data_IF_497333166803
#
_entry.id   IF_497333166803
#
_cell.length_a   1.000
_cell.length_b   1.000
_cell.length_c   1.000
_cell.angle_alpha   90.00
_cell.angle_beta   90.00
_cell.angle_gamma   90.00
#
_symmetry.space_group_name_H-M   'P 1'
#
loop_
_entity.id
_entity.type
_entity.pdbx_description
1 polymer ?
#
# COMPACT_ATOMS: atom_id res chain seq x y z
N UNK A 1 -67.67 -63.69 3.82
CA UNK A 1 -67.10 -62.86 4.77
C UNK A 1 -66.68 -61.90 4.04
N UNK A 2 -67.10 -60.27 4.83
CA UNK A 2 -67.56 -59.27 3.84
C UNK A 2 -66.77 -58.18 4.44
N UNK A 3 -66.98 -56.95 2.92
CA UNK A 3 -67.41 -55.60 3.38
C UNK A 3 -68.41 -55.21 2.51
N UNK A 4 -69.78 -54.91 2.71
CA UNK A 4 -70.87 -54.25 1.68
C UNK A 4 -71.07 -52.99 1.95
N UNK A 5 -70.97 -51.79 1.32
CA UNK A 5 -72.17 -50.64 1.22
C UNK A 5 -72.10 -50.38 0.35
N UNK A 6 -73.88 -50.24 -0.11
CA UNK A 6 -74.28 -49.65 -1.39
C UNK A 6 -74.56 -48.05 -1.37
N UNK A 7 -74.42 -47.23 -2.24
CA UNK A 7 -75.65 -46.31 -2.73
C UNK A 7 -75.45 -45.93 -3.96
N UNK A 8 -76.39 -45.61 -5.14
CA UNK A 8 -77.27 -45.16 -5.84
C UNK A 8 -78.52 -44.33 -5.72
N UNK A 9 -79.12 -43.07 -5.52
CA UNK A 9 -79.44 -42.57 -6.27
C UNK A 9 -79.80 -40.57 -6.76
N UNK A 10 -80.13 -40.33 -7.77
CA UNK A 10 -80.35 -39.21 -8.15
C UNK A 10 -79.99 -37.72 -8.25
N UNK A 11 -79.71 -37.60 -9.62
CA UNK A 11 -79.82 -36.59 -10.64
C UNK A 11 -80.25 -34.55 -9.76
N UNK A 12 -79.19 -33.98 -10.58
CA UNK A 12 -79.08 -32.65 -10.78
C UNK A 12 -78.60 -32.34 -11.97
N UNK A 13 -79.17 -32.28 -13.20
CA UNK A 13 -79.39 -30.48 -14.11
C UNK A 13 -78.47 -29.86 -14.22
N UNK A 14 -79.00 -29.53 -15.62
CA UNK A 14 -77.50 -29.05 -16.84
C UNK A 14 -78.23 -27.81 -16.46
N UNK A 15 -76.60 -26.79 -16.26
CA UNK A 15 -76.51 -25.46 -16.53
C UNK A 15 -75.32 -25.21 -17.62
N UNK A 16 -76.33 -24.47 -18.51
CA UNK A 16 -75.61 -24.08 -19.86
C UNK A 16 -74.90 -22.75 -19.23
N UNK A 17 -73.68 -22.88 -18.90
CA UNK A 17 -73.65 -21.31 -19.03
C UNK A 17 -72.17 -21.01 -19.87
N UNK A 18 -73.01 -20.09 -21.09
CA UNK A 18 -72.00 -19.99 -22.09
C UNK A 18 -70.63 -19.23 -21.25
N UNK A 19 -69.62 -19.85 -22.20
CA UNK A 19 -68.02 -19.51 -23.05
C UNK A 19 -68.39 -18.54 -23.74
N UNK A 20 -68.17 -17.55 -23.64
CA UNK A 20 -67.64 -16.01 -24.50
C UNK A 20 -66.54 -16.31 -24.54
N UNK A 21 -66.45 -16.77 -26.00
CA UNK A 21 -64.82 -16.87 -26.94
C UNK A 21 -64.73 -15.20 -27.00
N UNK A 22 -63.75 -15.50 -25.71
CA UNK A 22 -63.16 -13.82 -26.11
C UNK A 22 -61.80 -14.41 -26.96
N UNK A 23 -62.06 -13.48 -28.37
CA UNK A 23 -60.82 -13.59 -29.02
C UNK A 23 -59.70 -13.55 -28.55
N UNK A 24 -58.16 -14.03 -29.06
CA UNK A 24 -57.01 -13.76 -29.32
C UNK A 24 -56.52 -12.36 -29.04
N UNK A 25 -56.05 -11.49 -27.98
CA UNK A 25 -55.05 -10.97 -28.36
C UNK A 25 -53.59 -11.00 -28.97
N UNK A 26 -53.23 -11.29 -29.93
CA UNK A 26 -52.43 -11.34 -30.26
C UNK A 26 -51.72 -10.34 -29.74
N UNK A 27 -50.46 -10.61 -28.56
CA UNK A 27 -49.76 -10.13 -27.78
C UNK A 27 -48.37 -10.45 -28.08
N UNK A 28 -48.11 -9.97 -29.29
CA UNK A 28 -46.66 -10.36 -29.95
C UNK A 28 -45.75 -9.81 -29.03
N UNK A 29 -45.66 -9.95 -27.54
CA UNK A 29 -45.02 -10.09 -26.51
C UNK A 29 -43.47 -10.82 -27.33
N UNK A 30 -42.93 -9.93 -27.92
CA UNK A 30 -41.42 -11.34 -28.27
C UNK A 30 -40.76 -11.21 -26.68
N UNK A 31 -40.38 -12.78 -26.30
CA UNK A 31 -39.74 -12.77 -25.47
C UNK A 31 -38.88 -11.88 -25.34
N UNK A 32 -38.79 -11.17 -24.17
CA UNK A 32 -37.51 -9.83 -23.09
C UNK A 32 -36.12 -10.37 -24.16
N UNK A 33 -35.78 -9.49 -24.68
CA UNK A 33 -34.61 -10.05 -25.66
C UNK A 33 -33.25 -9.51 -24.11
N UNK A 34 -32.04 -10.50 -24.42
CA UNK A 34 -31.29 -10.23 -23.66
C UNK A 34 -30.74 -8.83 -23.87
N UNK A 35 -30.12 -7.81 -22.58
CA UNK A 35 -29.84 -6.61 -23.04
C UNK A 35 -29.28 -6.24 -23.45
N UNK A 36 -28.83 -4.80 -24.19
CA UNK A 36 -28.20 -4.13 -25.54
C UNK A 36 -26.51 -4.46 -24.71
N UNK A 37 -25.75 -4.29 -25.03
CA UNK A 37 -24.36 -3.98 -24.99
C UNK A 37 -24.08 -2.49 -23.92
N UNK A 38 -23.57 -2.74 -22.88
CA UNK A 38 -23.25 -1.38 -22.39
C UNK A 38 -22.17 -0.62 -23.14
N UNK A 39 -22.97 0.47 -22.45
CA UNK A 39 -22.29 1.48 -23.33
C UNK A 39 -21.62 2.52 -21.93
N UNK A 40 -20.39 3.54 -22.68
CA UNK A 40 -19.19 4.62 -21.65
C UNK A 40 -18.53 3.45 -20.80
N UNK A 41 -17.78 2.32 -20.96
CA UNK A 41 -17.27 2.02 -20.23
C UNK A 41 -15.62 2.21 -20.22
N UNK A 42 -15.43 3.39 -18.81
CA UNK A 42 -14.26 3.83 -19.28
C UNK A 42 -13.67 3.26 -17.63
N UNK A 43 -12.29 3.21 -17.83
CA UNK A 43 -11.39 2.74 -16.80
C UNK A 43 -10.21 4.08 -16.80
N UNK A 44 -9.60 3.82 -15.00
CA UNK A 44 -8.96 5.04 -14.67
C UNK A 44 -7.95 4.49 -13.62
N UNK A 45 -6.82 4.64 -13.87
CA UNK A 45 -5.98 4.15 -12.21
C UNK A 45 -6.45 5.43 -10.99
N UNK A 46 -6.53 4.73 -10.19
CA UNK A 46 -6.27 4.95 -8.62
C UNK A 46 -5.68 6.22 -8.24
N UNK A 47 -5.40 6.74 -7.85
CA UNK A 47 -4.23 8.17 -7.48
C UNK A 47 -2.90 7.28 -6.74
N UNK A 48 -2.99 6.10 -6.24
CA UNK A 48 -2.26 5.18 -5.40
C UNK A 48 -1.23 4.48 -6.85
N UNK A 49 -2.14 4.13 -7.94
CA UNK A 49 -1.48 3.35 -8.66
C UNK A 49 -1.50 1.57 -8.52
N UNK A 50 -3.07 1.55 -7.68
CA UNK A 50 -2.70 -0.02 -6.64
C UNK A 50 -4.25 -0.66 -7.58
N UNK A 51 -5.21 0.33 -8.20
CA UNK A 51 -6.24 0.00 -8.61
C UNK A 51 -7.00 0.48 -10.06
N UNK A 52 -7.59 -0.11 -10.51
CA UNK A 52 -8.08 0.09 -11.58
C UNK A 52 -9.89 0.16 -11.41
N UNK A 53 -9.71 1.71 -11.30
CA UNK A 53 -11.27 1.52 -11.40
C UNK A 53 -12.53 2.16 -12.58
N UNK A 54 -13.35 1.44 -12.61
CA UNK A 54 -14.07 0.70 -13.75
C UNK A 54 -15.28 1.42 -13.88
N UNK A 55 -16.28 1.96 -15.00
CA UNK A 55 -17.53 2.63 -14.58
C UNK A 55 -18.37 2.34 -15.90
N UNK A 56 -19.29 2.22 -15.70
CA UNK A 56 -19.97 1.98 -17.05
C UNK A 56 -21.75 2.95 -17.13
N UNK A 57 -22.17 2.75 -17.97
CA UNK A 57 -23.65 3.34 -18.06
C UNK A 57 -24.73 2.31 -17.85
N UNK A 58 -25.70 2.54 -16.84
CA UNK A 58 -27.08 1.74 -16.60
C UNK A 58 -27.64 1.45 -17.80
N UNK A 59 -27.86 -0.05 -17.98
CA UNK A 59 -28.22 -0.54 -18.90
C UNK A 59 -30.13 -0.76 -18.84
N UNK A 60 -30.64 -0.49 -19.12
CA UNK A 60 -32.12 -0.73 -19.33
C UNK A 60 -32.89 -1.91 -19.66
N UNK A 61 -33.54 -3.04 -18.78
CA UNK A 61 -33.74 -4.15 -18.40
C UNK A 61 -32.59 -5.15 -17.91
N UNK A 62 -31.28 -4.67 -18.01
CA UNK A 62 -30.68 -5.31 -17.23
C UNK A 62 -31.07 -5.79 -15.67
N UNK A 63 -30.58 -7.01 -15.24
CA UNK A 63 -30.84 -7.88 -13.51
C UNK A 63 -29.10 -7.30 -13.44
N UNK A 64 -28.18 -7.49 -14.26
CA UNK A 64 -26.64 -7.36 -13.46
C UNK A 64 -25.92 -7.14 -14.92
N UNK A 65 -24.45 -7.11 -14.20
CA UNK A 65 -23.68 -7.07 -15.24
C UNK A 65 -22.50 -8.10 -15.02
N UNK A 66 -22.16 -8.10 -16.36
CA UNK A 66 -20.35 -9.70 -15.86
C UNK A 66 -19.17 -8.66 -16.36
N UNK A 67 -18.08 -8.53 -15.82
CA UNK A 67 -17.00 -7.86 -16.29
C UNK A 67 -15.85 -8.48 -16.19
N UNK A 68 -15.41 -8.82 -17.38
CA UNK A 68 -14.21 -9.17 -17.86
C UNK A 68 -12.63 -8.57 -18.28
N UNK A 69 -11.98 -9.41 -17.90
CA UNK A 69 -10.30 -8.48 -17.69
C UNK A 69 -9.53 -9.44 -19.18
N UNK A 70 -9.02 -8.96 -19.90
CA UNK A 70 -7.90 -9.67 -20.76
C UNK A 70 -6.48 -8.80 -20.40
N UNK A 71 -5.39 -9.52 -20.35
CA UNK A 71 -3.59 -8.62 -20.14
C UNK A 71 -3.69 -8.17 -21.74
N UNK A 72 -2.91 -7.44 -21.92
CA UNK A 72 -2.31 -6.95 -23.36
C UNK A 72 -3.59 -6.04 -24.06
N UNK A 73 -2.41 -5.34 -24.70
CA UNK A 73 -2.89 -4.29 -26.22
C UNK A 73 -2.78 -4.81 -27.35
N UNK A 74 -2.88 -5.41 -28.33
CA UNK A 74 -4.98 -5.77 -28.01
C UNK A 74 -4.96 -6.64 -26.86
N UNK A 75 -5.65 -7.25 -26.97
CA UNK A 75 -6.24 -7.84 -25.44
C UNK A 75 -6.08 -9.47 -26.10
N UNK A 76 -5.36 -9.98 -25.00
CA UNK A 76 -5.59 -11.67 -25.26
C UNK A 76 -6.62 -12.16 -24.61
N UNK A 77 -6.20 -13.61 -23.58
CA UNK A 77 -7.88 -13.78 -23.29
C UNK A 77 -8.88 -13.34 -22.41
N UNK A 78 -9.69 -13.12 -22.31
CA UNK A 78 -10.34 -12.63 -21.25
C UNK A 78 -10.78 -13.19 -20.55
N UNK A 79 -10.70 -12.91 -19.03
CA UNK A 79 -11.24 -14.12 -17.82
C UNK A 79 -12.37 -13.47 -17.09
N UNK A 80 -12.97 -13.48 -16.63
CA UNK A 80 -14.43 -12.76 -15.92
C UNK A 80 -13.66 -12.30 -14.59
N UNK A 81 -13.75 -11.57 -13.88
CA UNK A 81 -13.64 -10.77 -13.01
C UNK A 81 -14.62 -10.39 -11.81
N UNK A 82 -15.98 -10.21 -12.45
CA UNK A 82 -16.84 -9.21 -11.92
C UNK A 82 -17.90 -10.39 -12.56
N UNK A 83 -18.52 -11.10 -11.35
CA UNK A 83 -20.18 -11.60 -11.83
C UNK A 83 -21.17 -11.10 -10.97
N UNK A 84 -22.54 -11.11 -11.81
CA UNK A 84 -23.98 -10.56 -10.61
C UNK A 84 -23.53 -9.38 -10.30
N UNK A 85 -23.01 -8.48 -10.83
CA UNK A 85 -22.74 -7.11 -10.25
C UNK A 85 -24.29 -6.34 -10.50
N UNK A 86 -24.49 -5.57 -9.46
CA UNK A 86 -25.89 -4.81 -9.86
C UNK A 86 -25.62 -3.68 -9.65
N UNK A 87 -24.04 -2.62 -9.33
CA UNK A 87 -23.71 -1.60 -9.69
C UNK A 87 -22.92 -1.60 -10.73
N UNK A 88 -22.74 -0.36 -11.25
CA UNK A 88 -22.08 0.27 -12.12
C UNK A 88 -20.85 0.54 -12.45
N UNK A 89 -19.91 -0.09 -11.25
CA UNK A 89 -18.49 0.21 -11.01
C UNK A 89 -17.85 -0.64 -10.59
N UNK A 90 -16.51 -1.04 -10.89
CA UNK A 90 -15.79 -2.00 -10.10
C UNK A 90 -14.31 -1.69 -10.15
N UNK A 91 -13.70 -1.59 -8.40
CA UNK A 91 -12.36 -1.64 -8.27
C UNK A 91 -11.43 -3.01 -8.55
N UNK A 92 -10.97 -3.11 -9.69
CA UNK A 92 -9.96 -4.12 -10.01
C UNK A 92 -8.45 -3.68 -9.20
N UNK A 93 -8.02 -4.64 -7.94
CA UNK A 93 -7.00 -4.26 -7.35
C UNK A 93 -6.09 -5.15 -7.77
N UNK A 94 -6.50 -6.59 -8.48
CA UNK A 94 -5.14 -7.53 -8.89
C UNK A 94 -4.53 -6.96 -10.29
N UNK A 95 -3.82 -6.29 -10.25
CA UNK A 95 -2.93 -5.35 -11.51
C UNK A 95 -1.43 -5.70 -11.01
N UNK A 96 -0.48 -5.52 -12.28
CA UNK A 96 0.52 -5.61 -12.06
C UNK A 96 0.80 -4.25 -12.51
N UNK A 97 2.17 -3.68 -12.42
CA UNK A 97 2.84 -2.45 -12.84
C UNK A 97 3.68 -3.01 -14.24
N UNK A 98 3.34 -2.39 -15.22
CA UNK A 98 4.12 -2.43 -16.73
C UNK A 98 3.10 -3.54 -17.39
N UNK A 99 1.83 -3.51 -16.99
CA UNK A 99 0.87 -4.26 -17.69
C UNK A 99 -0.11 -3.55 -18.08
N UNK A 100 -0.13 -3.98 -19.38
CA UNK A 100 -1.55 -3.56 -20.22
C UNK A 100 -2.60 -4.46 -19.55
N UNK A 101 -3.80 -4.06 -19.53
CA UNK A 101 -5.33 -4.55 -18.93
C UNK A 101 -5.94 -4.31 -20.55
N UNK A 102 -7.21 -4.91 -20.44
CA UNK A 102 -8.24 -4.78 -21.67
C UNK A 102 -9.44 -4.94 -20.78
N UNK A 103 -10.73 -4.45 -20.78
CA UNK A 103 -11.50 -4.77 -20.33
C UNK A 103 -12.81 -4.85 -20.90
N UNK A 104 -13.96 -5.14 -20.65
CA UNK A 104 -15.19 -5.03 -21.46
C UNK A 104 -16.03 -5.61 -19.96
N UNK A 105 -17.20 -5.32 -20.65
CA UNK A 105 -18.68 -5.45 -19.58
C UNK A 105 -20.12 -5.60 -20.00
N UNK A 106 -20.56 -6.92 -19.70
CA UNK A 106 -21.93 -7.31 -20.55
C UNK A 106 -22.91 -7.12 -19.24
N UNK A 107 -24.09 -6.46 -20.16
CA UNK A 107 -25.19 -6.29 -19.07
C UNK A 107 -25.97 -8.18 -19.17
N UNK A 108 -26.71 -8.48 -18.29
CA UNK A 108 -27.54 -9.49 -18.61
C UNK A 108 -28.67 -9.60 -18.06
N UNK A 109 -29.53 -10.82 -17.89
CA UNK A 109 -30.79 -10.19 -17.46
C UNK A 109 -31.40 -12.27 -17.20
N UNK A 110 -32.41 -11.98 -16.97
CA UNK A 110 -33.40 -13.84 -16.84
C UNK A 110 -33.03 -14.39 -17.71
N UNK A 111 -33.13 -13.67 -19.19
CA UNK A 111 -33.18 -14.30 -20.41
C UNK A 111 -31.53 -14.39 -20.97
N UNK A 112 -30.67 -13.98 -20.30
CA UNK A 112 -29.32 -14.05 -20.53
C UNK A 112 -28.40 -13.10 -20.55
N UNK A 113 -26.69 -13.37 -20.77
CA UNK A 113 -26.23 -12.30 -21.19
C UNK A 113 -25.85 -11.62 -22.28
N UNK A 114 -26.04 -10.09 -22.43
CA UNK A 114 -26.05 -9.67 -23.82
C UNK A 114 -24.36 -9.16 -24.35
N UNK A 115 -24.71 -8.69 -25.77
CA UNK A 115 -22.95 -8.70 -26.67
C UNK A 115 -22.19 -7.47 -25.05
N UNK A 116 -20.97 -7.83 -25.38
CA UNK A 116 -19.95 -7.02 -24.71
C UNK A 116 -20.30 -5.65 -25.50
N UNK A 117 -19.75 -4.59 -24.36
CA UNK A 117 -19.36 -3.24 -24.57
C UNK A 117 -18.13 -3.57 -25.62
N UNK A 118 -17.70 -1.99 -26.31
CA UNK A 118 -16.58 -1.78 -26.65
C UNK A 118 -15.51 -1.95 -25.45
N UNK A 119 -14.67 -2.99 -25.71
CA UNK A 119 -13.16 -2.67 -25.10
C UNK A 119 -12.36 -1.31 -24.81
N UNK A 120 -12.17 -1.13 -23.50
CA UNK A 120 -11.44 -0.35 -22.78
C UNK A 120 -9.74 -1.11 -22.45
N UNK A 121 -8.91 -0.21 -22.82
CA UNK A 121 -7.29 -0.73 -22.37
C UNK A 121 -6.96 0.39 -21.53
N UNK A 122 -6.27 -0.07 -20.70
CA UNK A 122 -5.39 0.92 -19.83
C UNK A 122 -3.94 0.08 -19.76
N UNK A 123 -2.74 1.01 -19.85
CA UNK A 123 -1.47 0.66 -19.47
C UNK A 123 -1.18 0.81 -18.15
N UNK A 124 -0.97 0.33 -17.35
CA UNK A 124 -0.36 0.57 -15.86
C UNK A 124 1.20 0.90 -16.22
N UNK A 125 1.21 2.22 -16.32
CA UNK A 125 2.59 2.99 -16.49
C UNK A 125 3.22 3.34 -15.11
N UNK A 126 4.68 3.12 -14.34
CA UNK A 126 5.52 4.02 -13.72
C UNK A 126 5.53 3.39 -12.58
N UNK A 127 5.13 3.35 -11.24
CA UNK A 127 5.40 2.67 -9.64
C UNK A 127 4.56 2.74 -9.17
N UNK A 128 4.25 1.65 -8.32
CA UNK A 128 3.03 1.23 -7.25
C UNK A 128 3.32 2.70 -6.12
N UNK A 129 2.77 3.60 -5.48
CA UNK A 129 2.62 4.72 -4.58
C UNK A 129 2.01 4.10 -2.96
N UNK A 130 2.80 4.21 -1.78
CA UNK A 130 1.87 4.35 -1.15
C UNK A 130 2.53 5.57 0.35
N UNK A 131 2.16 5.62 1.07
CA UNK A 131 2.04 6.75 2.16
C UNK A 131 1.89 6.11 3.29
N UNK A 132 3.15 6.00 4.35
CA UNK A 132 3.44 5.69 5.58
C UNK A 132 3.14 6.92 6.30
N UNK A 133 1.67 7.02 7.04
CA UNK A 133 1.33 8.02 8.06
C UNK A 133 1.78 7.55 9.37
N UNK A 134 0.83 6.34 9.48
CA UNK A 134 0.81 5.85 11.37
C UNK A 134 1.84 5.04 11.76
N UNK A 135 2.12 4.66 12.91
CA UNK A 135 3.12 4.13 13.33
C UNK A 135 3.31 2.06 13.17
N UNK A 136 3.97 2.27 12.63
CA UNK A 136 3.99 0.27 12.94
C UNK A 136 4.28 -0.26 13.96
N UNK A 137 3.01 -0.62 13.98
CA UNK A 137 2.81 -1.39 15.60
C UNK A 137 2.96 -3.17 15.42
N UNK A 138 2.58 -3.41 14.07
CA UNK A 138 3.05 -5.19 13.33
C UNK A 138 4.25 -5.62 12.83
N UNK A 139 4.65 -6.44 12.39
CA UNK A 139 5.27 -6.85 11.59
C UNK A 139 5.13 -5.96 9.88
N UNK A 140 5.70 -5.44 9.31
CA UNK A 140 5.60 -4.99 7.65
C UNK A 140 6.36 -4.91 6.92
N UNK A 141 6.15 -5.68 5.99
CA UNK A 141 7.21 -5.68 4.63
C UNK A 141 6.86 -4.08 3.92
N UNK A 142 7.98 -3.63 3.07
CA UNK A 142 7.92 -2.85 2.07
C UNK A 142 7.77 -3.63 1.06
N UNK A 143 7.77 -3.55 -0.40
CA UNK A 143 7.49 -3.92 -1.24
C UNK A 143 8.64 -3.21 -2.45
N UNK A 144 9.88 -3.77 -3.25
CA UNK A 144 10.42 -3.28 -4.48
C UNK A 144 9.87 -2.41 -5.51
N UNK A 145 8.52 -2.91 -5.42
CA UNK A 145 7.39 -2.72 -6.70
C UNK A 145 6.73 -1.05 -5.97
N UNK A 146 7.13 -0.49 -5.21
CA UNK A 146 6.36 0.58 -4.49
C UNK A 146 7.28 1.41 -4.02
N UNK A 147 6.71 2.65 -4.43
CA UNK A 147 7.42 3.62 -3.41
C UNK A 147 6.93 4.26 -2.63
N UNK A 148 6.92 3.93 -1.28
CA UNK A 148 6.77 4.18 -0.51
C UNK A 148 7.01 6.30 0.36
N UNK A 149 6.28 6.51 0.76
CA UNK A 149 6.50 8.25 1.34
C UNK A 149 5.93 8.04 2.99
N UNK A 150 6.90 8.32 3.79
CA UNK A 150 7.11 8.72 4.83
C UNK A 150 6.27 9.96 5.21
N UNK A 151 5.26 10.00 5.55
CA UNK A 151 4.28 11.44 6.39
C UNK A 151 4.00 11.54 7.25
N UNK A 152 5.41 12.13 8.43
CA UNK A 152 5.65 12.65 9.79
C UNK A 152 6.52 11.50 10.47
N UNK A 153 6.65 11.55 11.78
CA UNK A 153 7.73 10.99 12.52
C UNK A 153 6.73 9.06 12.21
N UNK A 154 7.36 8.77 11.84
CA UNK A 154 7.26 6.96 11.77
C UNK A 154 7.73 6.37 12.14
N UNK A 155 7.10 5.66 13.93
CA UNK A 155 7.69 4.91 14.41
C UNK A 155 7.64 3.15 14.59
N UNK A 156 8.30 2.19 14.15
CA UNK A 156 8.18 1.29 14.21
C UNK A 156 8.16 1.32 15.66
N UNK A 157 6.90 0.58 16.67
CA UNK A 157 6.71 -0.27 17.26
C UNK A 157 7.60 -1.03 18.35
N UNK A 158 8.13 -1.34 19.40
CA UNK A 158 8.52 -2.44 20.04
C UNK A 158 7.80 -3.68 19.86
N UNK A 159 8.17 -4.94 19.32
CA UNK A 159 8.00 -6.04 19.25
C UNK A 159 7.58 -6.21 17.81
N UNK A 160 7.46 -5.24 17.02
CA UNK A 160 7.61 -5.18 15.26
C UNK A 160 8.72 -4.99 14.56
N UNK A 161 8.76 -5.65 13.38
CA UNK A 161 9.65 -6.03 12.40
C UNK A 161 8.96 -5.02 11.63
N UNK A 162 9.95 -3.76 10.84
CA UNK A 162 10.13 -3.66 9.46
C UNK A 162 10.90 -4.29 8.36
N UNK A 163 10.64 -4.85 7.43
CA UNK A 163 11.44 -5.46 6.73
C UNK A 163 11.33 -5.10 5.39
N UNK A 164 12.58 -4.57 4.53
CA UNK A 164 12.55 -3.88 3.80
C UNK A 164 13.27 -4.52 2.04
N UNK A 165 12.50 -4.58 1.13
CA UNK A 165 13.33 -5.46 -0.24
C UNK A 165 13.98 -5.08 -0.49
N UNK A 166 14.87 -5.69 -1.18
CA UNK A 166 16.16 -5.10 -2.11
C UNK A 166 15.50 -4.31 -3.19
N UNK A 167 16.01 -3.12 -3.17
CA UNK A 167 15.71 -2.16 -4.50
C UNK A 167 14.58 -1.03 -3.98
N UNK A 168 14.10 -1.17 -3.05
CA UNK A 168 12.79 -0.77 -2.57
C UNK A 168 13.02 0.89 -2.18
N UNK A 169 12.76 2.20 -2.93
CA UNK A 169 12.77 3.50 -2.64
C UNK A 169 11.46 3.85 -1.48
N UNK A 170 12.31 4.69 -0.28
CA UNK A 170 11.33 5.46 0.41
C UNK A 170 11.98 6.58 0.35
N UNK A 171 10.57 7.71 0.36
CA UNK A 171 10.75 9.24 0.57
C UNK A 171 9.98 10.22 2.05
N UNK A 172 10.98 10.77 2.24
CA UNK A 172 10.14 11.85 3.25
C UNK A 172 9.56 12.70 2.39
N UNK A 173 8.24 12.67 2.89
CA UNK A 173 7.24 13.46 2.56
C UNK A 173 7.37 15.00 2.74
N UNK A 174 7.45 15.56 1.64
CA UNK A 174 7.79 17.32 0.98
C UNK A 174 6.63 18.00 2.14
N UNK A 175 5.83 17.52 2.48
CA UNK A 175 4.81 18.54 2.64
C UNK A 175 4.74 18.18 4.47
N UNK A 176 5.47 17.67 5.17
CA UNK A 176 5.48 17.44 6.65
C UNK A 176 7.20 17.07 6.77
N UNK A 177 6.83 18.45 7.69
CA UNK A 177 8.32 18.58 8.13
C UNK A 177 8.97 17.78 8.96
N UNK A 178 10.02 17.35 8.56
CA UNK A 178 10.64 16.57 9.69
C UNK A 178 10.44 14.81 9.16
N UNK A 179 9.98 14.50 8.32
CA UNK A 179 8.96 13.24 8.23
C UNK A 179 10.47 12.59 8.19
N UNK A 180 10.52 11.32 8.93
CA UNK A 180 11.05 10.61 8.85
C UNK A 180 11.04 8.81 9.91
N UNK A 181 11.84 8.29 9.80
CA UNK A 181 11.66 6.67 10.16
C UNK A 181 12.31 6.06 11.39
N UNK A 182 11.78 6.30 12.43
CA UNK A 182 11.76 5.98 13.89
C UNK A 182 11.96 4.07 14.09
N UNK A 183 13.35 3.59 14.64
CA UNK A 183 13.04 2.19 15.10
C UNK A 183 12.86 2.40 16.52
N UNK A 184 12.13 1.94 17.23
CA UNK A 184 11.96 1.78 18.94
C UNK A 184 12.75 0.80 19.37
N UNK A 185 12.86 0.84 20.89
CA UNK A 185 13.54 0.18 21.95
C UNK A 185 12.39 -1.14 21.65
N UNK A 186 13.11 -2.24 21.17
CA UNK A 186 12.55 -3.58 21.34
C UNK A 186 11.99 -3.92 19.69
N UNK A 187 11.97 -2.59 18.86
CA UNK A 187 11.41 -3.33 17.34
C UNK A 187 12.96 -3.61 16.62
N UNK A 188 12.54 -4.25 15.64
CA UNK A 188 13.23 -4.27 14.22
C UNK A 188 13.49 -3.72 12.85
N UNK A 189 14.70 -2.86 12.25
CA UNK A 189 14.39 -2.92 11.10
C UNK A 189 15.05 -4.16 10.55
N UNK A 190 14.80 -4.74 9.26
CA UNK A 190 15.65 -5.98 8.23
C UNK A 190 15.58 -5.23 6.52
N UNK A 191 16.77 -4.03 6.77
CA UNK A 191 16.80 -3.60 5.49
C UNK A 191 18.15 -4.25 4.63
N UNK A 192 18.05 -4.87 4.00
CA UNK A 192 19.09 -6.30 3.15
C UNK A 192 19.29 -5.48 1.78
N UNK A 193 19.42 -4.76 1.31
CA UNK A 193 19.83 -4.20 -0.03
C UNK A 193 20.90 -5.12 -0.67
N UNK A 194 21.57 -4.92 -1.77
CA UNK A 194 22.54 -5.61 -2.59
C UNK A 194 22.98 -4.65 -2.99
N UNK A 195 24.25 -4.81 -4.00
CA UNK A 195 25.16 -4.10 -4.84
C UNK A 195 24.49 -3.37 -6.44
N UNK A 196 23.68 -4.15 -6.48
CA UNK A 196 22.92 -4.18 -7.95
C UNK A 196 21.73 -3.62 -7.37
N UNK A 197 20.80 -3.49 -6.06
CA UNK A 197 19.92 -2.90 -5.80
C UNK A 197 19.49 -2.56 -4.25
N UNK A 198 20.20 -1.37 -4.13
CA UNK A 198 20.71 -0.85 -3.02
C UNK A 198 19.04 -0.77 -2.57
N UNK A 199 18.97 -0.35 -1.19
CA UNK A 199 17.35 0.18 -0.51
C UNK A 199 17.88 1.85 -0.35
N UNK A 200 16.89 2.61 -1.09
CA UNK A 200 17.44 3.99 -0.82
C UNK A 200 16.10 4.54 -0.14
N UNK A 201 16.73 5.29 0.72
CA UNK A 201 15.99 6.58 1.82
C UNK A 201 16.13 8.08 1.26
N UNK A 202 15.57 8.83 0.68
CA UNK A 202 15.82 10.12 -0.05
C UNK A 202 14.75 11.27 0.11
N UNK A 203 15.02 12.45 -0.62
CA UNK A 203 14.02 13.30 -0.40
C UNK A 203 13.00 12.97 -1.34
N UNK A 204 11.58 13.57 -1.16
CA UNK A 204 10.60 13.27 -1.90
C UNK A 204 10.12 14.18 -2.74
N UNK A 205 11.13 15.50 -2.96
CA UNK A 205 11.32 16.58 -3.48
C UNK A 205 11.65 15.98 -4.94
N UNK A 206 11.09 16.30 -6.46
CA UNK A 206 11.89 16.19 -7.83
C UNK A 206 13.09 16.16 -7.64
N UNK A 207 13.33 15.51 -8.58
CA UNK A 207 15.07 15.41 -9.46
C UNK A 207 15.35 16.63 -9.60
N UNK A 208 16.20 17.10 -9.35
CA UNK A 208 16.57 18.45 -9.30
C UNK A 208 16.25 20.09 -8.37
N UNK A 209 15.57 19.88 -7.34
CA UNK A 209 15.20 20.23 -6.43
C UNK A 209 15.51 19.75 -4.81
N UNK A 210 15.89 18.66 -4.49
CA UNK A 210 16.20 18.39 -3.52
C UNK A 210 17.60 18.70 -2.62
N UNK A 211 17.46 19.26 -1.92
CA UNK A 211 18.45 20.10 -0.67
C UNK A 211 18.70 18.80 0.45
N UNK A 212 19.83 19.12 1.07
CA UNK A 212 20.17 18.66 2.53
C UNK A 212 19.29 19.30 3.36
N UNK A 213 17.98 18.45 4.54
CA UNK A 213 17.24 18.37 5.48
C UNK A 213 15.99 18.40 4.55
N UNK A 214 15.62 18.01 3.56
CA UNK A 214 14.10 17.90 3.31
C UNK A 214 13.80 17.08 3.46
N UNK A 215 14.41 15.58 4.40
CA UNK A 215 13.59 15.16 5.81
C UNK A 215 14.64 14.58 6.58
N UNK A 216 13.86 13.83 8.03
CA UNK A 216 14.29 13.82 9.22
C UNK A 216 15.44 12.79 9.21
N UNK A 217 15.80 11.92 8.36
CA UNK A 217 16.34 10.34 8.16
C UNK A 217 16.01 9.29 9.22
N UNK A 218 16.84 8.75 9.15
CA UNK A 218 16.91 7.42 10.01
C UNK A 218 17.34 7.38 11.70
N UNK A 219 16.30 6.97 12.33
CA UNK A 219 16.85 6.95 13.58
C UNK A 219 16.61 5.32 14.48
N UNK A 220 17.72 4.83 15.39
CA UNK A 220 17.37 3.95 15.42
C UNK A 220 17.60 3.62 17.34
N UNK A 221 16.55 3.04 17.96
CA UNK A 221 16.50 3.20 19.41
C UNK A 221 17.22 1.66 19.99
N UNK A 222 18.48 1.71 20.63
CA UNK A 222 18.65 -0.07 20.77
C UNK A 222 18.76 0.06 22.48
N UNK A 223 18.81 -1.13 23.06
CA UNK A 223 18.91 -1.46 24.08
C UNK A 223 20.15 -1.30 24.89
N UNK A 224 21.31 -0.80 24.08
CA UNK A 224 22.69 -0.48 24.84
C UNK A 224 23.06 0.55 25.70
N UNK A 225 24.49 0.34 26.26
CA UNK A 225 24.55 1.14 27.57
C UNK A 225 25.07 2.22 27.02
N UNK A 226 24.46 3.35 27.83
CA UNK A 226 25.24 4.52 27.48
C UNK A 226 25.88 5.50 28.73
N UNK A 227 26.53 6.66 28.94
CA UNK A 227 27.34 7.05 29.63
C UNK A 227 26.55 8.65 30.63
N UNK A 228 25.07 8.39 30.22
CA UNK A 228 24.37 9.21 30.89
C UNK A 228 23.36 8.94 31.86
N UNK A 229 22.92 9.93 33.01
CA UNK A 229 21.96 9.51 34.08
C UNK A 229 20.33 9.57 33.16
N UNK A 230 19.67 8.96 33.58
CA UNK A 230 18.00 9.06 32.81
C UNK A 230 17.21 10.11 33.38
N UNK A 231 16.10 10.71 32.96
CA UNK A 231 16.00 10.47 31.35
C UNK A 231 16.54 11.31 30.49
N UNK A 232 17.43 10.98 29.79
CA UNK A 232 17.85 11.18 28.08
C UNK A 232 16.94 10.67 26.96
N UNK A 233 16.81 12.37 26.14
CA UNK A 233 16.31 11.98 25.02
C UNK A 233 16.35 12.19 23.90
N UNK A 234 16.26 11.74 22.49
CA UNK A 234 16.30 11.51 21.39
C UNK A 234 16.11 13.40 20.78
N UNK A 235 16.96 13.51 20.11
CA UNK A 235 16.86 15.09 18.96
C UNK A 235 15.26 14.22 18.21
N UNK A 236 14.89 15.73 17.94
CA UNK A 236 13.48 15.66 17.57
C UNK A 236 12.75 16.92 17.96
N UNK A 237 11.47 17.14 17.54
CA UNK A 237 10.64 18.01 17.85
C UNK A 237 10.08 17.49 19.44
N UNK A 238 9.45 18.70 20.17
CA UNK A 238 8.79 18.69 21.02
C UNK A 238 7.70 17.92 21.23
N UNK A 239 7.43 16.60 22.43
CA UNK A 239 6.59 15.75 21.95
C UNK A 239 6.39 14.51 21.04
N UNK A 240 7.70 14.83 20.56
CA UNK A 240 7.84 13.07 19.45
C UNK A 240 8.71 12.71 19.92
N UNK A 241 9.58 13.24 20.46
CA UNK A 241 10.82 12.76 21.44
C UNK A 241 11.13 11.64 22.04
N UNK A 242 11.83 10.39 22.28
CA UNK A 242 11.75 9.59 22.81
C UNK A 242 13.17 9.24 23.58
N UNK A 243 12.76 8.25 24.76
CA UNK A 243 13.72 8.22 26.00
C UNK A 243 14.89 7.00 25.37
N UNK A 244 16.21 7.45 25.20
CA UNK A 244 16.91 6.08 24.76
C UNK A 244 17.77 5.73 25.92
N UNK A 245 18.09 6.70 27.37
CA UNK A 245 18.58 6.11 28.19
C UNK A 245 18.57 4.74 28.97
N UNK A 246 18.70 4.37 29.86
CA UNK A 246 18.60 2.64 30.84
C UNK A 246 18.92 1.91 30.07
N UNK A 247 19.52 1.77 28.49
CA UNK A 247 19.91 0.63 28.19
C UNK A 247 20.86 -0.42 28.74
N UNK A 248 20.72 -1.42 29.00
CA UNK A 248 21.17 -2.83 29.70
C UNK A 248 22.26 -3.88 28.97
N UNK A 249 21.89 -3.84 27.52
CA UNK A 249 22.30 -4.70 26.96
C UNK A 249 23.51 -4.34 25.72
N UNK A 250 24.69 -4.41 25.97
CA UNK A 250 25.52 -4.14 24.33
C UNK A 250 25.23 -4.91 23.50
N UNK A 251 25.11 -6.70 23.83
CA UNK A 251 24.54 -7.46 22.51
C UNK A 251 22.94 -7.25 22.27
N UNK A 252 22.33 -6.45 22.11
CA UNK A 252 21.32 -5.99 21.72
C UNK A 252 21.26 -6.08 20.23
N UNK A 253 20.47 -6.18 19.74
CA UNK A 253 19.81 -6.16 17.78
C UNK A 253 18.80 -5.32 17.64
N UNK A 254 19.03 -4.27 16.92
CA UNK A 254 17.80 -3.98 16.29
C UNK A 254 17.74 -3.68 15.30
N UNK A 255 18.16 -5.07 14.25
CA UNK A 255 17.99 -5.49 12.82
C UNK A 255 19.60 -5.25 11.99
N UNK A 256 19.21 -5.09 10.73
CA UNK A 256 19.79 -5.10 9.73
C UNK A 256 20.09 -3.69 8.95
N UNK A 257 21.17 -3.22 8.77
CA UNK A 257 21.35 -2.19 7.72
C UNK A 257 22.21 -2.97 6.96
N UNK A 258 21.99 -3.03 5.22
CA UNK A 258 22.72 -3.73 4.22
C UNK A 258 22.56 -3.05 2.91
N UNK A 259 23.78 -1.99 2.18
CA UNK A 259 23.44 -1.96 1.18
C UNK A 259 22.47 -0.91 1.34
N UNK A 260 22.80 0.10 2.02
CA UNK A 260 21.45 1.21 2.03
C UNK A 260 22.27 2.37 2.24
N UNK A 261 20.90 3.16 1.04
CA UNK A 261 21.67 4.69 0.42
C UNK A 261 20.92 6.00 1.51
N UNK A 262 21.23 6.42 2.27
CA UNK A 262 20.20 7.59 3.03
C UNK A 262 20.75 9.03 2.36
N UNK A 263 19.69 9.50 2.06
CA UNK A 263 19.96 11.06 1.01
C UNK A 263 19.00 11.99 1.38
N UNK A 264 19.73 13.34 0.88
CA UNK A 264 19.48 14.58 1.43
C UNK A 264 18.71 14.60 3.05
N UNK A 265 18.93 13.95 3.73
CA UNK A 265 18.63 13.89 5.39
C UNK A 265 19.35 14.99 5.79
N UNK A 266 18.64 15.15 7.32
CA UNK A 266 19.13 16.69 8.51
C UNK A 266 17.99 17.64 8.51
N UNK A 267 17.20 17.28 8.55
CA UNK A 267 15.76 18.32 8.92
C UNK A 267 16.29 18.84 10.23
N UNK A 268 16.34 19.91 10.07
CA UNK A 268 16.41 20.82 11.04
C UNK A 268 15.20 21.24 12.34
N UNK A 269 14.93 20.65 13.13
CA UNK A 269 13.49 20.70 13.88
C UNK A 269 13.38 21.75 15.23
N UNK A 270 14.64 22.94 14.90
CA UNK A 270 14.54 23.72 15.95
C UNK A 270 14.60 25.10 15.13
N UNK A 271 14.77 25.11 13.88
CA UNK A 271 14.86 26.32 13.00
C UNK A 271 16.12 27.05 13.41
N UNK A 272 17.42 26.33 13.19
CA UNK A 272 18.23 27.67 13.52
C UNK A 272 19.06 27.65 14.66
N UNK A 273 18.38 26.53 15.81
CA UNK A 273 18.87 26.77 17.13
C UNK A 273 19.15 25.89 17.54
N UNK A 274 19.80 24.36 16.56
CA UNK A 274 20.55 23.84 16.93
C UNK A 274 20.31 22.29 17.11
N UNK A 275 19.19 22.36 17.11
CA UNK A 275 18.28 20.86 17.03
C UNK A 275 18.47 20.58 15.58
N UNK A 276 18.67 19.38 15.39
CA UNK A 276 18.73 18.47 13.64
C UNK A 276 18.43 17.14 13.81
N UNK A 277 17.68 16.49 13.32
CA UNK A 277 18.13 15.24 12.89
C UNK A 277 18.98 14.69 11.68
N UNK A 278 19.89 13.45 12.29
CA UNK A 278 20.70 13.23 11.48
C UNK A 278 20.08 12.42 10.07
N UNK A 279 21.19 12.17 9.45
CA UNK A 279 20.75 10.91 8.52
C UNK A 279 20.83 9.64 8.72
N UNK A 280 21.72 8.99 9.73
CA UNK A 280 21.61 7.75 10.61
C UNK A 280 22.35 8.18 12.10
N UNK A 281 20.93 8.23 12.82
CA UNK A 281 21.34 8.49 14.21
C UNK A 281 21.19 7.35 14.88
N UNK A 282 22.11 6.46 15.79
CA UNK A 282 22.23 5.39 16.24
C UNK A 282 22.29 5.49 17.86
N UNK A 283 20.80 5.28 18.98
CA UNK A 283 21.02 5.72 19.68
C UNK A 283 21.17 4.28 20.75
N UNK A 284 21.87 4.09 22.06
CA UNK A 284 21.77 3.18 22.29
C UNK A 284 21.89 1.91 21.85
N UNK A 285 22.47 1.68 20.64
CA UNK A 285 22.44 0.58 19.70
C UNK A 285 23.03 -0.26 19.66
N UNK A 286 22.96 -1.96 20.25
CA UNK A 286 23.93 -2.77 20.88
C UNK A 286 24.76 -3.56 19.49
N UNK A 287 25.71 -4.29 19.80
CA UNK A 287 26.77 -4.86 19.09
C UNK A 287 25.98 -5.91 17.92
N UNK A 288 24.77 -6.80 18.16
CA UNK A 288 23.86 -7.75 17.51
C UNK A 288 23.84 -6.92 16.39
N UNK A 289 23.09 -5.66 16.23
CA UNK A 289 22.64 -4.94 15.16
C UNK A 289 24.02 -4.91 13.92
N UNK A 290 23.75 -5.42 12.50
CA UNK A 290 24.49 -5.49 11.40
C UNK A 290 24.21 -3.86 10.51
N UNK A 291 25.30 -3.37 10.55
CA UNK A 291 25.07 -1.92 10.26
C UNK A 291 26.35 -1.84 8.80
N UNK A 292 26.14 -2.50 7.66
CA UNK A 292 27.07 -2.72 6.65
C UNK A 292 27.07 -2.12 5.33
N UNK A 293 27.87 -1.32 4.73
CA UNK A 293 27.47 -0.56 3.16
C UNK A 293 26.51 0.28 3.13
N UNK A 294 26.24 1.45 4.51
CA UNK A 294 25.49 2.11 4.42
C UNK A 294 26.18 3.47 3.87
N UNK A 295 25.27 3.81 3.12
CA UNK A 295 26.14 5.22 2.24
C UNK A 295 25.14 6.59 3.27
N UNK A 296 25.43 7.38 3.37
CA UNK A 296 24.63 8.91 3.85
C UNK A 296 25.52 9.53 2.71
N UNK A 297 24.53 10.63 1.83
CA UNK A 297 24.55 11.37 1.13
C UNK A 297 24.02 12.66 1.03
N UNK A 298 24.34 13.75 0.99
CA UNK A 298 24.04 15.05 0.78
C UNK A 298 23.26 15.67 2.05
N UNK A 299 23.38 15.08 3.51
CA UNK A 299 22.69 15.26 4.73
C UNK A 299 22.68 16.84 5.28
N UNK A 300 22.00 17.49 5.78
CA UNK A 300 22.24 18.83 6.29
C UNK A 300 22.97 18.71 7.44
N UNK A 301 22.77 17.90 8.94
CA UNK A 301 23.53 17.52 9.54
C UNK A 301 24.46 16.41 9.70
N UNK A 302 24.58 15.20 10.83
CA UNK A 302 25.34 14.53 10.80
C UNK A 302 25.06 13.20 9.76
N UNK A 303 26.52 12.51 9.11
CA UNK A 303 25.84 11.36 8.37
C UNK A 303 25.69 10.17 9.30
N UNK A 304 26.59 10.27 10.26
CA UNK A 304 26.27 8.85 11.13
C UNK A 304 26.36 9.52 12.65
N UNK A 305 25.58 9.18 13.17
CA UNK A 305 25.93 9.50 14.96
C UNK A 305 25.09 8.30 15.58
N UNK A 306 26.38 8.34 17.02
CA UNK A 306 26.08 7.35 17.54
C UNK A 306 26.29 7.95 18.87
N UNK A 307 25.50 8.02 20.13
CA UNK A 307 24.37 8.10 21.33
C UNK A 307 24.91 7.02 22.11
N UNK A 308 25.97 6.45 22.70
CA UNK A 308 26.11 5.63 23.13
C UNK A 308 26.27 4.37 22.16
N UNK A 309 25.84 3.29 23.59
CA UNK A 309 25.60 1.61 22.76
C UNK A 309 27.05 0.87 22.30
N UNK A 310 27.05 -0.23 21.55
CA UNK A 310 27.99 -0.96 20.86
C UNK A 310 28.02 -1.23 19.47
N UNK A 311 27.06 -0.97 18.43
CA UNK A 311 27.21 -1.18 17.19
C UNK A 311 28.92 -0.86 16.41
N UNK A 312 29.06 -1.85 15.85
CA UNK A 312 29.94 -1.58 15.14
C UNK A 312 29.42 -1.21 13.64
N UNK A 313 30.14 -0.52 12.97
CA UNK A 313 30.03 0.08 11.31
C UNK A 313 30.76 -0.63 10.33
N UNK A 314 30.63 -1.17 9.39
CA UNK A 314 31.41 -1.10 8.19
C UNK A 314 31.26 -0.67 7.08
N UNK A 315 32.17 -0.99 5.94
CA UNK A 315 32.45 0.01 4.62
C UNK A 315 30.86 1.18 4.56
N UNK A 316 31.25 2.02 5.72
CA UNK A 316 30.62 3.39 5.71
C UNK A 316 31.09 4.36 4.16
N UNK A 317 29.91 4.83 4.25
CA UNK A 317 30.79 6.12 3.37
C UNK A 317 29.84 7.67 3.71
N UNK A 318 30.23 8.20 3.72
CA UNK A 318 30.02 9.87 4.28
C UNK A 318 30.16 10.63 2.71
N UNK A 319 29.18 11.51 1.97
CA UNK A 319 29.85 11.95 0.90
C UNK A 319 28.58 13.64 0.79
N UNK A 320 29.49 14.63 1.14
CA UNK A 320 28.51 16.05 1.29
C UNK A 320 28.15 16.00 2.30
N UNK A 321 27.76 15.60 3.46
CA UNK A 321 27.51 16.03 5.27
C UNK A 321 27.88 17.72 5.09
N UNK A 322 26.79 18.06 5.50
CA UNK A 322 26.30 19.35 5.85
C UNK A 322 27.34 19.74 7.32
N UNK A 323 27.40 19.22 8.34
CA UNK A 323 27.93 18.43 9.49
C UNK A 323 29.14 17.81 9.39
N UNK A 324 29.37 17.21 10.52
CA UNK A 324 30.12 16.18 10.74
C UNK A 324 29.83 14.92 9.70
N UNK A 325 30.66 14.07 9.34
CA UNK A 325 30.65 12.79 8.99
C UNK A 325 30.36 11.86 9.69
N UNK A 326 31.16 11.75 11.30
CA UNK A 326 30.94 10.64 11.78
C UNK A 326 31.29 11.28 13.39
N UNK A 327 30.36 11.44 13.90
CA UNK A 327 30.40 11.49 15.92
C UNK A 327 29.60 10.59 16.28
N UNK A 328 30.54 10.77 17.39
CA UNK A 328 30.52 9.78 18.71
C UNK A 328 30.37 10.81 20.21
N UNK A 329 28.97 10.42 20.64
CA UNK A 329 28.74 10.87 22.14
C UNK A 329 28.44 10.17 23.10
N UNK A 330 28.51 9.99 24.19
CA UNK A 330 27.56 9.06 25.34
C UNK A 330 28.25 7.63 25.44
N UNK A 331 29.57 7.26 24.62
CA UNK A 331 29.29 5.88 24.76
C UNK A 331 30.79 5.64 26.29
#
# INVERSE_FOLDING_TARGET
MPFSVRTIPVAAAAVLLAVSLAACGDDNTNPPATPPAPTGLAAALSADSSTVELSWNAVTGATGYVLERAEGSPAGTFAQIGGDLTGTTYSDADIEINVAYSYRVSAFNDQGTGTPSAVVTIAIEGERVATISDNITADRTLFADTLYTLSGYVKVASGATLTIQPGTTIVGDPAVAGSSLWILRGARIDAQGTADAPIVFTSGNPVGSRAPGDWGGVLIIGNGIINRAPPVLTEGPQGVTETYSGGINNADNSGTLRYVRIEFAGYDVSGGAGQELNSLSLYAVGSGTTLEFVQSLSGLDDSFEWWGGAVDGRYLVSYESGDDHFDWTEG
#
